data_IF_734094026023
#
_entry.id   IF_734094026023
#
_cell.length_a   1.000
_cell.length_b   1.000
_cell.length_c   1.000
_cell.angle_alpha   90.00
_cell.angle_beta   90.00
_cell.angle_gamma   90.00
#
_symmetry.space_group_name_H-M   'P 1'
#
loop_
_entity.id
_entity.type
_entity.pdbx_description
1 polymer ?
#
# COMPACT_ATOMS: atom_id res chain seq x y z
N UNK A 1 -4.88 21.47 -0.07
CA UNK A 1 -3.60 21.95 0.24
C UNK A 1 -3.95 23.26 0.44
N UNK A 2 -3.39 23.85 1.79
CA UNK A 2 -3.43 25.45 2.32
C UNK A 2 -2.59 25.97 0.31
N UNK A 3 -3.54 26.81 0.58
CA UNK A 3 -3.08 27.58 -1.32
C UNK A 3 -1.57 28.47 -0.76
N UNK A 4 -2.12 29.27 0.38
CA UNK A 4 -0.57 29.73 0.67
C UNK A 4 0.78 29.48 0.85
N UNK A 5 0.78 28.20 1.56
CA UNK A 5 2.15 27.43 2.15
C UNK A 5 2.27 26.08 1.21
N UNK A 6 1.42 25.55 0.33
CA UNK A 6 1.65 24.41 -0.22
C UNK A 6 1.64 23.74 0.47
N UNK A 7 1.46 23.65 2.04
CA UNK A 7 1.25 22.22 2.53
C UNK A 7 -0.12 21.44 2.41
N UNK A 8 -0.02 20.03 2.26
CA UNK A 8 -1.00 18.96 2.23
C UNK A 8 -1.21 19.38 3.48
N UNK A 9 -2.80 19.17 3.99
CA UNK A 9 -3.01 19.00 5.15
C UNK A 9 -4.70 17.98 4.49
N UNK A 10 -4.03 16.36 5.24
CA UNK A 10 -5.42 15.51 4.90
C UNK A 10 -6.12 15.48 6.55
N UNK A 11 -7.46 15.88 5.77
CA UNK A 11 -8.80 15.66 6.49
C UNK A 11 -8.85 14.13 6.31
N UNK A 12 -9.37 14.07 7.91
CA UNK A 12 -10.13 12.39 7.90
C UNK A 12 -11.71 12.49 8.46
N UNK A 13 -12.35 12.19 8.42
CA UNK A 13 -13.79 12.34 9.69
C UNK A 13 -14.47 10.97 8.96
N UNK A 14 -15.00 10.10 9.20
CA UNK A 14 -16.11 8.74 8.71
C UNK A 14 -17.47 9.92 7.93
N UNK A 15 -18.09 10.95 9.31
CA UNK A 15 -18.35 11.79 8.22
C UNK A 15 -18.91 12.07 6.92
N UNK A 16 -17.39 12.21 6.67
CA UNK A 16 -17.07 12.51 4.93
C UNK A 16 -17.29 11.66 4.31
N UNK A 17 -17.31 10.42 4.55
CA UNK A 17 -17.16 9.03 3.51
C UNK A 17 -18.73 9.36 2.72
N UNK A 18 -18.05 8.92 1.52
CA UNK A 18 -19.59 8.91 0.45
C UNK A 18 -20.44 7.99 1.01
N UNK A 19 -21.95 7.94 1.11
CA UNK A 19 -22.89 7.35 0.97
C UNK A 19 -23.19 6.17 0.34
N UNK A 20 -22.25 6.18 -1.13
CA UNK A 20 -22.47 5.19 -2.15
C UNK A 20 -21.25 5.59 -2.80
N UNK A 21 -20.28 4.25 -2.95
CA UNK A 21 -19.13 4.44 -3.72
C UNK A 21 -19.43 3.42 -5.01
N UNK A 22 -19.14 3.96 -6.03
CA UNK A 22 -19.44 3.50 -7.48
C UNK A 22 -17.95 3.12 -7.74
N UNK A 23 -17.60 1.93 -8.26
CA UNK A 23 -16.36 1.70 -8.92
C UNK A 23 -16.12 0.72 -10.29
N UNK A 24 -16.72 1.53 -11.22
CA UNK A 24 -16.93 1.12 -12.40
C UNK A 24 -15.72 0.70 -13.52
N UNK A 25 -15.22 -0.39 -13.49
CA UNK A 25 -13.66 -0.76 -14.05
C UNK A 25 -13.66 -0.19 -15.80
N UNK A 26 -14.78 0.49 -16.12
CA UNK A 26 -15.05 1.10 -17.93
C UNK A 26 -14.40 2.13 -17.62
N UNK A 27 -14.04 2.70 -16.52
CA UNK A 27 -13.66 4.26 -16.98
C UNK A 27 -12.24 4.20 -16.34
N UNK A 28 -11.91 2.99 -16.19
CA UNK A 28 -10.14 3.06 -15.92
C UNK A 28 -9.50 2.03 -16.98
N UNK A 29 -10.40 1.75 -17.88
CA UNK A 29 -9.60 0.98 -19.38
C UNK A 29 -8.48 1.67 -19.82
N UNK A 30 -8.63 3.04 -20.47
CA UNK A 30 -8.00 3.90 -21.27
C UNK A 30 -6.92 4.52 -20.60
N UNK A 31 -7.02 4.58 -19.17
CA UNK A 31 -5.78 5.17 -18.45
C UNK A 31 -4.79 5.28 -18.74
N UNK A 32 -3.35 5.99 -18.50
CA UNK A 32 -2.13 5.93 -19.18
C UNK A 32 -1.81 5.31 -18.19
N UNK A 33 -0.56 4.15 -18.77
CA UNK A 33 0.37 3.54 -17.96
C UNK A 33 1.42 4.33 -16.74
N UNK A 34 1.88 5.21 -16.95
CA UNK A 34 1.77 6.20 -15.53
C UNK A 34 0.84 5.89 -14.61
N UNK A 35 -0.62 6.50 -14.88
CA UNK A 35 -1.14 6.73 -13.43
C UNK A 35 -1.53 4.88 -13.25
N UNK A 36 -2.06 4.05 -14.00
CA UNK A 36 -1.93 2.45 -13.48
C UNK A 36 -0.63 2.22 -12.39
N UNK A 37 1.00 2.89 -13.10
CA UNK A 37 1.37 2.34 -11.86
C UNK A 37 1.67 3.02 -10.86
N UNK A 38 1.63 4.42 -10.75
CA UNK A 38 1.47 5.39 -9.90
C UNK A 38 0.16 4.88 -8.66
N UNK A 39 -0.82 5.00 -9.07
CA UNK A 39 -1.76 4.30 -8.33
C UNK A 39 -2.06 2.89 -8.00
N UNK A 40 -1.12 1.75 -8.75
CA UNK A 40 -1.34 0.94 -8.41
C UNK A 40 -0.56 0.74 -6.94
N UNK A 41 0.74 1.25 -7.30
CA UNK A 41 1.85 1.20 -6.22
C UNK A 41 1.47 1.66 -4.55
N UNK A 42 0.56 2.53 -5.12
CA UNK A 42 -0.15 3.72 -4.10
C UNK A 42 -1.11 2.68 -3.14
N UNK A 43 -1.99 1.82 -3.63
CA UNK A 43 -2.52 0.65 -3.57
C UNK A 43 -1.77 -0.66 -2.55
N UNK A 44 -1.03 -0.53 -3.18
CA UNK A 44 0.33 -1.47 -2.36
C UNK A 44 0.46 -0.73 -1.54
N UNK A 45 1.12 -0.04 -1.00
CA UNK A 45 1.57 0.74 -0.04
C UNK A 45 0.29 1.29 1.15
N UNK A 46 -0.69 1.04 0.46
CA UNK A 46 -1.86 1.72 1.35
C UNK A 46 -2.17 0.30 2.41
N UNK A 47 -1.95 -0.86 1.38
CA UNK A 47 -2.78 -2.13 2.18
C UNK A 47 -1.60 -2.63 3.34
N UNK A 48 0.31 -2.64 2.71
CA UNK A 48 0.91 -2.63 3.42
C UNK A 48 0.96 -1.97 4.80
N UNK A 49 1.01 -0.66 4.94
CA UNK A 49 0.79 0.02 6.14
C UNK A 49 -0.34 -0.33 6.34
N UNK A 50 -1.58 -0.27 6.24
CA UNK A 50 -3.20 -0.66 7.02
C UNK A 50 -2.35 -1.79 7.42
N UNK A 51 -2.43 -3.41 7.27
CA UNK A 51 -1.53 -4.12 7.60
C UNK A 51 -0.73 -4.47 8.82
N UNK A 52 0.26 -3.63 9.08
CA UNK A 52 1.17 -3.47 9.87
C UNK A 52 0.72 -2.61 10.90
N UNK A 53 -0.21 -1.75 10.77
CA UNK A 53 -0.75 -0.45 11.66
C UNK A 53 -0.96 -0.95 13.08
N UNK A 54 -0.92 -0.25 13.53
CA UNK A 54 -0.93 -0.49 14.93
C UNK A 54 -2.59 -0.09 15.63
N UNK A 55 -3.84 0.66 14.26
CA UNK A 55 -5.23 0.27 14.78
C UNK A 55 -5.66 -1.18 12.96
N UNK A 56 -4.43 -2.10 13.07
CA UNK A 56 -5.12 -2.98 12.18
C UNK A 56 -5.79 -3.75 13.13
N UNK A 57 -6.73 -4.60 12.66
CA UNK A 57 -7.56 -5.76 12.96
C UNK A 57 -7.94 -6.78 11.81
N UNK A 58 -8.82 -8.15 12.51
CA UNK A 58 -9.06 -8.90 11.85
C UNK A 58 -10.19 -8.50 10.48
N UNK A 59 -10.78 -7.33 10.65
CA UNK A 59 -11.70 -6.89 10.27
C UNK A 59 -10.69 -6.08 8.61
N UNK A 60 -9.78 -5.56 9.11
CA UNK A 60 -9.16 -4.83 7.74
C UNK A 60 -7.84 -5.75 7.31
N UNK A 61 -7.36 -6.68 8.14
CA UNK A 61 -6.02 -7.53 7.79
C UNK A 61 -6.31 -8.16 6.85
N UNK A 62 -7.68 -9.23 6.91
CA UNK A 62 -8.35 -9.84 5.35
C UNK A 62 -8.14 -9.44 3.75
N UNK A 63 -8.84 -7.84 3.83
CA UNK A 63 -8.85 -7.12 3.21
C UNK A 63 -7.89 -6.15 2.58
N UNK A 64 -6.81 -5.88 3.62
CA UNK A 64 -5.51 -5.54 2.69
C UNK A 64 -4.61 -6.78 2.04
N UNK A 65 -4.50 -7.95 2.76
CA UNK A 65 -4.00 -9.07 2.09
C UNK A 65 -4.72 -9.50 0.39
N UNK A 66 -5.87 -9.26 0.54
CA UNK A 66 -6.57 -9.67 -0.77
C UNK A 66 -6.16 -8.96 -1.52
N UNK A 67 -6.14 -7.30 -1.41
CA UNK A 67 -5.57 -6.32 -2.14
C UNK A 67 -3.98 -6.78 -2.52
N UNK A 68 -3.56 -6.81 -1.84
CA UNK A 68 -1.91 -6.99 -2.25
C UNK A 68 -1.53 -8.48 -3.15
N UNK A 69 -2.72 -9.31 -2.95
CA UNK A 69 -2.25 -10.51 -3.78
C UNK A 69 -3.07 -10.40 -5.05
N UNK A 70 -4.18 -9.40 -5.30
CA UNK A 70 -4.51 -9.03 -6.55
C UNK A 70 -3.95 -8.05 -7.18
N UNK A 71 -3.12 -6.66 -6.61
CA UNK A 71 -1.94 -6.15 -7.10
C UNK A 71 -0.78 -7.12 -7.57
N UNK A 72 -0.37 -7.84 -6.87
CA UNK A 72 0.57 -8.75 -7.56
C UNK A 72 0.47 -9.64 -8.20
N UNK A 73 -0.78 -10.48 -8.88
CA UNK A 73 -1.14 -10.89 -10.00
C UNK A 73 -1.23 -10.25 -11.00
N UNK A 74 -1.89 -9.01 -10.76
CA UNK A 74 -2.63 -8.18 -12.44
C UNK A 74 -2.10 -6.74 -12.12
N UNK A 75 -1.20 -6.51 -11.59
CA UNK A 75 -1.16 -4.93 -11.85
C UNK A 75 0.03 -5.01 -13.05
N UNK A 76 1.15 -5.91 -12.73
CA UNK A 76 2.19 -5.49 -14.26
C UNK A 76 1.23 -6.06 -15.28
N UNK A 77 0.41 -6.87 -15.33
CA UNK A 77 -0.25 -7.11 -16.99
C UNK A 77 -1.31 -5.98 -17.06
N UNK A 78 -1.82 -5.32 -16.49
CA UNK A 78 -2.31 -4.36 -16.29
C UNK A 78 -1.41 -2.88 -16.92
N UNK A 79 -0.08 -2.99 -16.31
CA UNK A 79 0.49 -1.89 -17.30
C UNK A 79 1.03 -2.44 -18.39
N UNK A 80 1.20 -3.70 -18.94
CA UNK A 80 1.80 -3.54 -19.89
C UNK A 80 0.39 -3.79 -21.13
N UNK A 81 -0.53 -4.49 -20.60
CA UNK A 81 -1.38 -4.51 -21.64
C UNK A 81 -2.59 -3.61 -21.79
N UNK A 82 -2.97 -3.18 -20.43
CA UNK A 82 -3.37 -1.84 -20.25
C UNK A 82 -5.48 -2.59 -20.96
N UNK A 83 -6.04 -1.79 -21.80
CA UNK A 83 -7.35 -2.39 -22.26
C UNK A 83 -7.48 -3.69 -23.20
N UNK A 84 -5.97 -4.27 -23.06
CA UNK A 84 -6.11 -5.53 -23.74
C UNK A 84 -6.37 -6.37 -23.06
N UNK A 85 -6.34 -6.38 -21.52
CA UNK A 85 -6.33 -7.16 -20.63
C UNK A 85 -7.48 -6.54 -19.37
N UNK A 86 -8.70 -6.12 -19.62
CA UNK A 86 -9.67 -5.55 -18.86
C UNK A 86 -9.74 -6.67 -17.52
N UNK A 87 -9.67 -8.12 -17.83
CA UNK A 87 -9.38 -8.82 -16.43
C UNK A 87 -8.66 -8.14 -15.88
N UNK A 88 -7.09 -7.56 -15.94
CA UNK A 88 -6.02 -7.05 -14.82
C UNK A 88 -6.71 -5.73 -14.43
N UNK A 89 -6.99 -5.09 -15.75
CA UNK A 89 -7.56 -3.79 -15.70
C UNK A 89 -8.80 -3.54 -14.04
N UNK A 90 -9.22 -4.44 -14.51
CA UNK A 90 -10.58 -4.46 -13.27
C UNK A 90 -10.13 -4.64 -11.79
N UNK A 91 -9.37 -5.58 -11.98
CA UNK A 91 -9.04 -6.48 -10.27
C UNK A 91 -7.85 -5.68 -10.10
N UNK A 92 -7.22 -4.87 -10.14
CA UNK A 92 -6.39 -3.61 -9.89
C UNK A 92 -7.26 -2.31 -9.53
N UNK A 93 -8.38 -2.01 -10.44
CA UNK A 93 -9.08 -1.09 -9.51
C UNK A 93 -9.92 -1.41 -8.26
N UNK A 94 -10.34 -2.98 -8.48
CA UNK A 94 -11.22 -3.76 -7.47
C UNK A 94 -10.33 -3.64 -6.18
N UNK A 95 -8.94 -4.33 -6.35
CA UNK A 95 -7.70 -4.45 -5.21
C UNK A 95 -7.40 -3.15 -4.83
N UNK A 96 -7.53 -1.95 -5.25
CA UNK A 96 -7.22 -0.72 -4.92
C UNK A 96 -8.53 -0.32 -3.73
N UNK A 97 -9.59 -0.21 -4.38
CA UNK A 97 -10.61 -0.23 -3.26
C UNK A 97 -11.23 -1.16 -2.21
N UNK A 98 -10.53 -2.18 -2.10
CA UNK A 98 -10.52 -3.13 -1.22
C UNK A 98 -8.85 -2.81 -0.14
N UNK A 99 -7.85 -1.90 -0.18
CA UNK A 99 -7.01 -1.39 0.27
C UNK A 99 -7.74 -0.71 0.93
N UNK A 100 -8.74 0.85 0.07
CA UNK A 100 -9.61 1.51 0.77
C UNK A 100 -10.18 0.91 1.78
N UNK A 101 -10.62 -0.32 2.07
CA UNK A 101 -11.35 -0.58 3.30
C UNK A 101 -10.68 -1.22 4.36
N UNK A 102 -9.46 -1.34 3.69
CA UNK A 102 -8.88 -1.68 4.81
C UNK A 102 -8.03 -0.23 5.65
N UNK A 103 -7.51 0.59 4.87
CA UNK A 103 -6.89 1.85 5.95
C UNK A 103 -7.86 3.00 6.04
N UNK A 104 -9.09 2.50 5.04
CA UNK A 104 -10.42 3.75 6.06
C UNK A 104 -10.43 2.94 7.81
N UNK A 105 -10.51 2.33 8.33
CA UNK A 105 -10.37 1.40 9.28
C UNK A 105 -9.01 1.24 10.29
N UNK A 106 -8.07 0.87 9.55
CA UNK A 106 -6.91 0.93 10.31
C UNK A 106 -5.90 2.02 10.11
N UNK A 107 -6.01 3.02 9.47
CA UNK A 107 -5.29 4.32 9.03
C UNK A 107 -4.18 4.05 7.99
N UNK A 108 -3.02 4.65 8.07
CA UNK A 108 -1.83 4.65 6.90
C UNK A 108 -0.68 4.77 7.86
N UNK A 109 0.45 5.02 7.77
CA UNK A 109 1.72 4.83 8.51
C UNK A 109 2.53 5.66 7.64
N UNK A 110 4.12 5.95 8.00
CA UNK A 110 4.86 7.35 7.85
C UNK A 110 4.96 7.40 6.59
N UNK A 111 4.91 6.24 5.34
CA UNK A 111 5.49 6.52 3.91
C UNK A 111 4.21 7.31 3.39
N UNK A 112 2.88 7.69 4.49
CA UNK A 112 2.30 8.79 3.44
C UNK A 112 2.59 9.75 4.03
N UNK A 113 2.69 9.98 5.07
CA UNK A 113 3.11 10.98 6.30
C UNK A 113 4.34 11.90 5.21
N UNK A 114 5.17 11.16 5.08
CA UNK A 114 6.34 11.87 4.10
C UNK A 114 6.16 12.11 2.83
N UNK A 115 5.28 10.96 1.95
CA UNK A 115 4.75 11.00 0.45
C UNK A 115 4.17 12.51 0.28
N UNK A 116 3.28 12.98 1.42
CA UNK A 116 2.51 14.17 1.34
C UNK A 116 3.62 15.34 1.03
N UNK A 117 4.62 15.47 1.69
CA UNK A 117 5.30 16.48 1.87
C UNK A 117 6.43 16.39 0.85
N UNK A 118 6.92 15.53 0.65
CA UNK A 118 7.62 15.06 -0.41
C UNK A 118 7.06 15.46 -1.89
N UNK A 119 5.63 15.23 -2.62
CA UNK A 119 4.83 15.81 -3.10
C UNK A 119 4.34 16.83 -3.20
N UNK A 120 4.60 17.35 -2.39
CA UNK A 120 3.68 19.26 -1.90
C UNK A 120 4.87 19.94 -2.77
N UNK A 121 5.95 19.62 -2.16
CA UNK A 121 7.02 20.32 -2.11
C UNK A 121 8.00 20.32 -3.57
N UNK A 122 7.96 19.32 -3.64
CA UNK A 122 8.55 19.02 -5.28
C UNK A 122 7.55 18.17 -6.15
N UNK A 123 6.66 18.53 -6.16
CA UNK A 123 5.21 18.42 -7.57
C UNK A 123 5.42 17.25 -7.43
N UNK A 124 6.15 15.59 -6.82
CA UNK A 124 6.31 14.65 -7.10
C UNK A 124 4.77 13.90 -7.23
N UNK A 125 4.52 12.78 -8.17
CA UNK A 125 3.16 12.08 -7.64
C UNK A 125 3.14 11.60 -6.73
N UNK A 126 1.85 11.44 -6.00
CA UNK A 126 1.60 10.77 -4.78
C UNK A 126 1.92 9.29 -4.37
N UNK A 127 1.88 8.62 -6.01
CA UNK A 127 1.83 6.54 -5.46
C UNK A 127 3.30 6.73 -5.62
N UNK A 128 4.19 7.66 -7.11
CA UNK A 128 5.27 7.80 -6.89
C UNK A 128 6.32 8.17 -5.98
N UNK A 129 6.17 9.01 -5.35
CA UNK A 129 6.71 9.53 -3.72
C UNK A 129 6.49 8.07 -2.82
N UNK A 130 5.34 7.70 -2.62
CA UNK A 130 5.01 5.99 -1.59
C UNK A 130 6.29 4.77 -1.98
N UNK A 131 6.10 4.70 -3.38
CA UNK A 131 7.18 3.91 -4.08
C UNK A 131 8.32 4.26 -4.03
N UNK A 132 9.05 5.29 -3.88
CA UNK A 132 10.16 5.81 -3.76
C UNK A 132 10.55 5.39 -2.20
N UNK A 133 9.73 5.68 -1.46
CA UNK A 133 10.01 5.23 0.30
C UNK A 133 9.44 4.05 0.85
N UNK A 134 8.80 3.37 0.25
CA UNK A 134 8.02 1.74 0.78
C UNK A 134 9.30 0.91 1.01
N UNK A 135 9.88 0.56 0.52
CA UNK A 135 11.22 -0.66 1.08
C UNK A 135 11.58 0.17 2.05
N UNK A 136 12.27 1.33 2.55
CA UNK A 136 12.81 1.68 3.27
C UNK A 136 11.97 1.87 4.67
N UNK A 137 10.81 2.47 4.46
CA UNK A 137 10.23 2.57 5.50
C UNK A 137 9.18 1.03 6.18
N UNK A 138 9.44 -0.09 5.50
CA UNK A 138 9.33 -1.97 5.87
C UNK A 138 10.78 -2.21 6.32
N UNK A 139 11.94 -1.78 5.94
CA UNK A 139 12.53 -1.75 6.77
C UNK A 139 13.13 -1.07 8.29
N UNK A 140 12.70 0.22 8.37
CA UNK A 140 12.46 1.33 9.58
C UNK A 140 11.84 0.71 10.39
N UNK A 141 10.42 0.06 10.23
CA UNK A 141 9.08 -0.68 10.76
C UNK A 141 9.63 -1.64 11.47
N UNK A 142 10.49 -2.71 10.47
CA UNK A 142 10.55 -4.34 10.77
C UNK A 142 11.76 -4.34 11.75
N UNK A 143 11.91 -3.74 12.48
CA UNK A 143 12.95 -3.39 13.42
C UNK A 143 12.25 -3.99 15.61
N UNK A 144 12.51 -4.96 15.68
CA UNK A 144 11.86 -5.45 16.69
C UNK A 144 11.93 -4.76 17.92
N UNK A 145 13.36 -3.83 17.93
CA UNK A 145 13.26 -3.20 19.18
C UNK A 145 13.48 -1.61 19.12
N UNK A 146 12.82 -1.04 18.24
CA UNK A 146 12.26 0.44 18.07
C UNK A 146 13.02 1.32 19.09
N UNK A 147 13.22 2.62 19.09
CA UNK A 147 13.41 3.20 19.95
C UNK A 147 11.87 3.88 20.54
N UNK A 148 11.34 3.82 19.67
CA UNK A 148 9.77 4.19 20.51
C UNK A 148 8.92 3.92 19.90
N UNK A 149 7.46 3.41 20.37
CA UNK A 149 6.52 2.37 20.18
C UNK A 149 5.15 3.10 20.35
N UNK A 150 4.24 3.48 19.33
CA UNK A 150 2.44 3.90 19.57
C UNK A 150 2.57 3.34 20.95
N UNK A 151 1.45 4.02 21.72
CA UNK A 151 0.96 3.85 22.93
C UNK A 151 -0.25 3.69 22.67
N UNK A 152 -0.95 2.09 22.02
CA UNK A 152 -2.13 1.81 21.87
C UNK A 152 -2.65 0.39 22.30
N UNK A 153 -3.76 0.34 23.45
CA UNK A 153 -3.71 -0.39 24.27
C UNK A 153 -3.92 -1.99 23.10
N UNK A 154 -4.38 -2.03 22.32
CA UNK A 154 -4.08 -3.38 21.49
C UNK A 154 -2.49 -3.49 20.41
N UNK A 155 -1.61 -3.02 20.87
CA UNK A 155 -0.07 -2.97 20.36
C UNK A 155 0.33 -3.41 21.13
N UNK A 156 0.65 -4.33 21.90
CA UNK A 156 1.12 -4.65 22.74
C UNK A 156 2.78 -4.36 22.67
N UNK A 157 3.36 -5.18 21.62
CA UNK A 157 4.84 -4.96 21.75
C UNK A 157 4.54 -5.12 20.16
N UNK A 158 6.16 -4.36 19.72
CA UNK A 158 6.37 -4.23 18.13
C UNK A 158 5.83 -5.43 17.27
N UNK A 159 5.08 -5.86 16.84
CA UNK A 159 4.78 -6.96 15.75
C UNK A 159 5.24 -6.54 14.33
N UNK A 160 5.19 -5.54 13.89
CA UNK A 160 5.81 -5.08 11.92
C UNK A 160 6.50 -6.21 11.56
N UNK A 161 7.87 -6.46 11.85
CA UNK A 161 8.49 -7.38 11.41
C UNK A 161 7.57 -8.69 11.03
N UNK A 162 6.97 -9.04 11.97
CA UNK A 162 6.48 -10.41 11.74
C UNK A 162 5.22 -10.49 10.98
N UNK A 163 4.33 -9.15 11.35
CA UNK A 163 3.44 -8.60 10.30
C UNK A 163 4.09 -8.62 8.52
N UNK A 164 4.80 -8.08 8.20
CA UNK A 164 5.63 -8.17 7.05
C UNK A 164 6.08 -9.48 6.27
N UNK A 165 6.36 -10.37 7.22
CA UNK A 165 6.37 -11.95 6.92
C UNK A 165 5.75 -12.59 6.78
N UNK A 166 4.21 -12.48 7.25
CA UNK A 166 2.76 -13.19 7.29
C UNK A 166 2.38 -12.23 5.17
N UNK A 167 2.83 -11.35 5.54
CA UNK A 167 2.18 -10.46 4.08
C UNK A 167 3.24 -11.64 2.77
N UNK A 168 4.49 -11.48 3.23
CA UNK A 168 5.25 -12.49 2.27
C UNK A 168 4.80 -13.79 2.06
N UNK A 169 4.54 -14.72 3.50
CA UNK A 169 4.21 -16.10 2.96
C UNK A 169 2.53 -16.09 2.26
N UNK A 170 1.40 -14.94 2.87
CA UNK A 170 0.55 -15.06 2.38
C UNK A 170 0.88 -14.50 0.40
N UNK A 171 1.63 -13.94 0.01
CA UNK A 171 1.83 -13.65 -1.72
C UNK A 171 2.99 -14.61 -1.91
N UNK A 172 2.91 -15.84 -1.10
CA UNK A 172 3.95 -17.01 -1.79
C UNK A 172 4.66 -16.86 -2.16
N UNK A 173 6.07 -15.80 -1.77
CA UNK A 173 7.41 -15.04 -1.58
C UNK A 173 8.17 -16.01 -0.82
N UNK A 174 7.74 -16.46 0.34
CA UNK A 174 8.70 -17.35 1.10
C UNK A 174 9.09 -18.85 0.59
N UNK A 175 9.97 -19.68 1.64
CA UNK A 175 9.76 -20.80 1.60
C UNK A 175 9.85 -21.52 2.63
N UNK A 176 9.35 -22.60 2.83
CA UNK A 176 9.47 -23.50 3.73
C UNK A 176 10.64 -23.59 4.85
N UNK A 177 11.14 -22.98 6.28
CA UNK A 177 12.12 -22.48 6.85
C UNK A 177 12.86 -21.46 7.00
N UNK A 178 12.25 -20.75 6.02
CA UNK A 178 12.66 -19.14 6.07
C UNK A 178 12.72 -18.25 7.27
N UNK A 179 13.65 -18.24 7.67
CA UNK A 179 13.73 -17.26 8.72
C UNK A 179 12.82 -15.50 8.78
N UNK A 180 12.09 -14.58 9.34
CA UNK A 180 11.21 -13.59 9.09
C UNK A 180 12.23 -12.63 8.70
N UNK A 181 13.14 -12.50 8.82
CA UNK A 181 14.51 -11.68 7.97
C UNK A 181 14.45 -12.35 6.84
N UNK A 182 14.80 -13.06 6.18
CA UNK A 182 14.71 -13.87 4.63
C UNK A 182 13.46 -12.95 4.17
N UNK A 183 11.72 -13.56 4.75
CA UNK A 183 10.76 -13.45 4.04
C UNK A 183 10.68 -11.90 4.32
N UNK A 184 10.73 -11.14 5.13
CA UNK A 184 10.82 -9.26 4.22
C UNK A 184 11.72 -9.07 3.40
N UNK A 185 13.25 -9.39 3.08
CA UNK A 185 13.91 -9.48 2.42
C UNK A 185 13.35 -10.04 1.14
N UNK A 186 12.71 -10.83 0.61
CA UNK A 186 12.15 -11.20 -0.72
C UNK A 186 10.68 -10.48 -0.24
N UNK A 187 10.20 -9.47 0.04
CA UNK A 187 9.15 -8.84 0.38
C UNK A 187 9.93 -7.90 -0.46
N UNK A 188 10.80 -6.95 -0.06
CA UNK A 188 11.44 -6.03 -0.57
C UNK A 188 12.14 -6.46 -2.09
N UNK A 189 12.53 -7.48 -2.14
CA UNK A 189 13.06 -7.86 -3.43
C UNK A 189 11.71 -7.59 -4.66
N UNK A 190 10.54 -8.49 -4.17
CA UNK A 190 9.21 -8.21 -4.97
C UNK A 190 8.77 -6.84 -4.87
N UNK A 191 9.26 -5.96 -4.32
CA UNK A 191 8.51 -4.34 -4.20
C UNK A 191 10.01 -3.99 -5.31
N UNK A 192 11.20 -3.97 -5.54
CA UNK A 192 12.03 -3.44 -6.12
C UNK A 192 11.88 -4.47 -7.69
N UNK A 193 11.12 -5.44 -7.66
CA UNK A 193 11.02 -6.45 -8.85
C UNK A 193 9.56 -5.28 -9.63
N UNK A 194 8.50 -5.14 -8.70
CA UNK A 194 7.45 -4.70 -9.39
C UNK A 194 7.74 -3.20 -9.87
N UNK A 195 8.85 -2.06 -8.98
CA UNK A 195 9.02 -0.89 -9.45
C UNK A 195 9.57 -0.76 -10.29
N UNK A 196 11.01 -1.97 -10.87
CA UNK A 196 11.26 -2.16 -12.01
C UNK A 196 10.51 -2.12 -13.19
N UNK A 197 9.56 -2.75 -13.37
CA UNK A 197 8.97 -3.50 -13.92
C UNK A 197 8.08 -2.55 -15.03
N UNK A 198 7.46 -1.75 -13.42
CA UNK A 198 6.43 -0.54 -13.96
C UNK A 198 7.17 0.74 -14.45
N UNK A 199 8.29 1.17 -14.30
CA UNK A 199 8.90 2.34 -14.50
C UNK A 199 9.29 3.40 -13.88
#
# INVERSE_FOLDING_TARGET
TDDATGQKYPLADYALTPDMAIVDANLVMDMPKSLCAFGGLDAVTHALEAYVSVLASEFSDGQALQALKLLKENLPTSYHEGSRNPVARERVHSAATIAGIAFANAFLGVCHSMAHKLGSQFHIPHGLANALLVCNVIRYNANDNPTKQTAFSQYDRPQARRRYAEIADHLGLSAPGDRTAAKIEKLLAWLESIKAELG
#
